data_IF_342258928511
#
_entry.id   IF_342258928511
#
_cell.length_a   1.000
_cell.length_b   1.000
_cell.length_c   1.000
_cell.angle_alpha   90.00
_cell.angle_beta   90.00
_cell.angle_gamma   90.00
#
_symmetry.space_group_name_H-M   'P 1'
#
loop_
_entity.id
_entity.type
_entity.pdbx_description
1 polymer ?
#
# COMPACT_ATOMS: atom_id res chain seq x y z
N UNK A 1 40.96 -40.44 18.73
CA UNK A 1 40.51 -40.50 16.72
C UNK A 1 39.38 -40.30 17.47
N UNK A 2 38.31 -40.75 18.32
CA UNK A 2 37.10 -40.29 18.63
C UNK A 2 36.92 -39.32 18.42
N UNK A 3 37.09 -37.84 18.99
CA UNK A 3 36.91 -36.60 19.37
C UNK A 3 37.02 -36.02 18.31
N UNK A 4 37.49 -35.85 16.72
CA UNK A 4 37.40 -35.27 15.90
C UNK A 4 36.29 -35.48 15.05
N UNK A 5 35.75 -36.52 15.34
CA UNK A 5 34.34 -36.52 14.48
C UNK A 5 32.93 -35.67 14.85
N UNK A 6 32.62 -35.01 15.52
CA UNK A 6 31.71 -34.02 16.60
C UNK A 6 32.11 -32.73 15.24
N UNK A 7 33.10 -32.37 14.53
CA UNK A 7 33.83 -31.62 14.38
C UNK A 7 32.76 -31.12 12.59
N UNK A 8 32.97 -32.01 12.14
CA UNK A 8 32.51 -31.85 11.11
C UNK A 8 31.14 -31.03 10.60
N UNK A 9 30.97 -30.43 9.86
CA UNK A 9 29.36 -29.91 9.72
C UNK A 9 29.33 -29.47 7.63
N UNK A 10 28.41 -29.48 7.43
CA UNK A 10 27.97 -29.18 5.88
C UNK A 10 27.21 -27.78 5.89
N UNK A 11 27.44 -26.84 5.02
CA UNK A 11 26.78 -25.67 5.33
C UNK A 11 26.07 -25.02 3.92
N UNK A 12 25.12 -25.34 3.50
CA UNK A 12 24.10 -24.98 2.18
C UNK A 12 24.39 -23.65 1.68
N UNK A 13 23.86 -23.52 0.70
CA UNK A 13 24.11 -21.96 -0.13
C UNK A 13 22.98 -21.15 0.79
N UNK A 14 22.97 -20.08 1.19
CA UNK A 14 22.35 -19.09 1.71
C UNK A 14 21.61 -19.61 3.19
N UNK A 15 22.57 -20.57 3.89
CA UNK A 15 22.77 -20.42 5.22
C UNK A 15 24.08 -19.81 5.86
N UNK A 16 23.83 -19.58 7.31
CA UNK A 16 25.03 -18.55 8.24
C UNK A 16 24.88 -19.74 8.99
N UNK A 17 26.10 -19.65 9.80
CA UNK A 17 26.61 -20.51 11.40
C UNK A 17 26.95 -19.71 12.05
N UNK A 18 26.49 -19.09 13.16
CA UNK A 18 27.09 -18.84 14.30
C UNK A 18 27.48 -19.47 15.61
N UNK A 19 29.20 -18.89 15.47
CA UNK A 19 29.82 -20.07 16.36
C UNK A 19 29.96 -18.90 17.49
N UNK A 20 29.84 -20.30 18.70
CA UNK A 20 30.21 -19.49 20.17
C UNK A 20 30.98 -21.04 20.65
N UNK A 21 32.53 -20.13 21.78
CA UNK A 21 32.54 -20.66 21.97
C UNK A 21 32.92 -20.11 23.79
N UNK A 22 32.02 -21.50 24.03
CA UNK A 22 32.34 -21.15 25.77
C UNK A 22 31.26 -20.18 26.49
N UNK A 23 30.79 -19.30 25.45
CA UNK A 23 29.17 -18.82 25.10
C UNK A 23 29.76 -16.90 25.02
N UNK A 24 31.21 -16.74 24.47
CA UNK A 24 32.07 -16.21 23.11
C UNK A 24 31.78 -16.28 22.14
N UNK A 25 31.01 -14.70 21.30
CA UNK A 25 30.87 -14.85 20.15
C UNK A 25 32.22 -14.83 19.28
N UNK A 26 32.91 -15.99 18.35
CA UNK A 26 34.09 -16.08 17.72
C UNK A 26 33.53 -15.52 16.54
N UNK A 27 32.63 -15.77 15.44
CA UNK A 27 32.59 -15.18 14.14
C UNK A 27 31.05 -16.28 13.47
N UNK A 28 30.91 -15.31 12.11
CA UNK A 28 29.70 -15.91 11.48
C UNK A 28 30.20 -16.36 10.20
N UNK A 29 30.35 -17.88 10.14
CA UNK A 29 30.24 -18.37 8.91
C UNK A 29 29.54 -18.34 7.54
N UNK A 30 29.71 -18.04 6.55
CA UNK A 30 28.66 -18.09 5.35
C UNK A 30 29.48 -19.30 4.47
N UNK A 31 30.58 -19.60 4.20
CA UNK A 31 30.65 -19.88 3.07
C UNK A 31 30.15 -21.38 3.10
N UNK A 32 29.85 -21.72 1.61
CA UNK A 32 29.14 -22.88 1.68
C UNK A 32 30.00 -24.07 1.02
N UNK A 33 29.89 -25.64 1.77
CA UNK A 33 30.62 -26.66 1.64
C UNK A 33 30.31 -27.38 3.17
N UNK A 34 31.91 -27.98 2.84
CA UNK A 34 32.18 -29.51 4.02
C UNK A 34 33.35 -28.37 4.78
N UNK A 35 32.89 -28.69 5.83
CA UNK A 35 34.01 -27.81 6.98
C UNK A 35 34.21 -28.43 8.15
N UNK A 36 35.31 -28.42 9.00
CA UNK A 36 35.51 -28.70 9.89
C UNK A 36 36.45 -27.82 11.29
N UNK A 37 35.40 -27.66 12.04
CA UNK A 37 35.93 -26.99 13.14
C UNK A 37 35.59 -27.79 14.49
N UNK A 38 36.46 -26.75 15.75
CA UNK A 38 37.08 -27.44 16.87
C UNK A 38 35.35 -27.77 17.59
N UNK A 39 35.41 -28.99 18.32
CA UNK A 39 33.83 -30.00 18.69
C UNK A 39 33.58 -29.02 20.32
N UNK A 40 34.48 -28.00 20.59
CA UNK A 40 33.81 -27.87 21.83
C UNK A 40 33.42 -26.38 21.23
N UNK A 41 33.05 -25.93 19.93
CA UNK A 41 32.10 -24.46 19.31
C UNK A 41 30.79 -25.10 19.56
N UNK A 42 29.78 -24.55 20.12
CA UNK A 42 28.16 -24.36 19.28
C UNK A 42 28.13 -23.58 18.40
N UNK A 43 27.25 -24.17 17.49
CA UNK A 43 26.93 -24.23 16.36
C UNK A 43 24.96 -23.69 16.28
N UNK A 44 24.96 -22.46 15.88
CA UNK A 44 23.79 -22.17 15.62
C UNK A 44 23.23 -21.88 13.89
N UNK A 45 22.76 -22.15 13.63
CA UNK A 45 22.53 -22.41 12.36
C UNK A 45 21.41 -21.87 11.88
N UNK A 46 21.17 -20.56 10.71
CA UNK A 46 20.19 -19.67 10.20
C UNK A 46 20.25 -19.18 8.69
N UNK A 47 18.84 -19.35 8.76
CA UNK A 47 18.71 -19.52 7.48
C UNK A 47 18.63 -18.19 6.52
N UNK A 48 18.98 -17.78 5.59
CA UNK A 48 19.38 -15.96 5.00
C UNK A 48 18.45 -16.10 3.58
N UNK A 49 18.00 -16.76 3.56
CA UNK A 49 17.05 -17.09 2.06
C UNK A 49 15.99 -15.90 2.49
N UNK A 50 15.76 -15.85 1.12
CA UNK A 50 14.41 -14.49 1.24
C UNK A 50 13.33 -14.98 1.64
N UNK A 51 12.40 -14.44 2.56
CA UNK A 51 10.64 -15.23 2.67
C UNK A 51 9.53 -13.98 2.29
N UNK A 52 8.40 -14.50 2.47
CA UNK A 52 7.49 -13.79 2.20
C UNK A 52 6.61 -13.69 3.05
N UNK A 53 6.47 -12.87 4.01
CA UNK A 53 5.22 -12.71 4.95
C UNK A 53 3.99 -11.75 4.60
N UNK A 54 2.98 -12.57 4.02
CA UNK A 54 1.47 -12.12 4.41
C UNK A 54 0.97 -11.84 5.60
N UNK A 55 1.18 -10.13 5.45
CA UNK A 55 0.40 -9.72 7.17
C UNK A 55 -1.16 -9.55 6.87
N UNK A 56 -1.75 -10.41 7.76
CA UNK A 56 -3.82 -10.28 7.83
C UNK A 56 -3.62 -8.72 8.22
N UNK A 57 -5.19 -8.43 7.45
CA UNK A 57 -5.43 -6.67 7.40
C UNK A 57 -5.67 -6.28 8.90
N UNK A 58 -4.95 -5.19 9.25
CA UNK A 58 -5.27 -4.63 10.44
C UNK A 58 -5.85 -3.40 10.23
N UNK A 59 -6.68 -2.71 10.92
CA UNK A 59 -7.54 -1.26 11.20
C UNK A 59 -6.29 -0.28 11.82
N UNK A 60 -6.80 0.47 11.09
CA UNK A 60 -5.56 1.93 10.93
C UNK A 60 -6.55 3.35 11.03
N UNK A 61 -6.23 4.12 11.15
CA UNK A 61 -6.68 5.61 10.78
C UNK A 61 -5.91 6.71 9.73
N UNK A 62 -6.38 6.98 8.29
CA UNK A 62 -5.90 7.37 7.31
C UNK A 62 -5.60 8.87 8.54
N UNK A 63 -5.24 9.77 7.12
CA UNK A 63 -4.21 11.12 7.79
C UNK A 63 -5.57 11.93 8.10
N UNK A 64 -6.80 11.81 7.49
CA UNK A 64 -8.05 12.66 7.84
C UNK A 64 -8.79 11.99 9.21
N UNK A 65 -8.43 10.29 9.65
CA UNK A 65 -8.74 9.83 10.93
C UNK A 65 -9.93 9.10 10.55
N UNK A 66 -10.09 8.74 9.25
CA UNK A 66 -10.90 7.33 9.10
C UNK A 66 -10.26 6.29 9.39
N UNK A 67 -11.01 5.29 9.21
CA UNK A 67 -10.54 4.05 9.65
C UNK A 67 -10.84 3.12 8.60
N UNK A 68 -9.29 2.89 8.59
CA UNK A 68 -9.17 1.95 7.19
C UNK A 68 -8.98 0.56 7.13
N UNK A 69 -8.80 -0.75 6.68
CA UNK A 69 -8.19 -1.80 6.69
C UNK A 69 -7.40 -1.74 5.70
N UNK A 70 -5.90 -2.23 6.01
CA UNK A 70 -4.88 -1.89 4.91
C UNK A 70 -4.22 -3.46 6.00
N UNK A 71 -3.98 -4.56 4.15
CA UNK A 71 -3.15 -5.86 4.53
C UNK A 71 -1.74 -5.10 3.81
N UNK A 72 -0.65 -5.66 4.23
CA UNK A 72 0.71 -5.73 3.53
C UNK A 72 1.60 -6.96 3.36
N UNK A 73 1.62 -7.10 2.28
CA UNK A 73 2.66 -8.28 1.61
C UNK A 73 4.14 -7.81 1.77
N UNK A 74 5.15 -8.67 2.24
CA UNK A 74 6.42 -8.55 2.16
C UNK A 74 7.73 -9.37 2.35
N UNK A 75 8.34 -9.17 1.26
CA UNK A 75 9.70 -9.96 1.14
C UNK A 75 10.89 -9.42 2.03
N UNK A 76 11.25 -10.43 3.11
CA UNK A 76 12.37 -10.24 4.07
C UNK A 76 13.47 -11.49 4.30
N UNK A 77 14.72 -10.76 4.17
CA UNK A 77 15.53 -12.06 4.39
C UNK A 77 16.71 -11.78 5.93
N UNK A 78 17.62 -12.25 6.17
CA UNK A 78 18.21 -11.83 7.32
C UNK A 78 19.52 -11.54 6.43
N UNK A 79 20.13 -10.11 6.90
CA UNK A 79 21.37 -9.38 6.72
C UNK A 79 22.33 -9.85 7.56
N UNK A 80 22.21 -9.75 9.04
CA UNK A 80 23.56 -9.81 9.54
C UNK A 80 22.76 -11.06 10.72
N UNK A 81 23.43 -11.77 10.78
CA UNK A 81 22.96 -13.39 11.57
C UNK A 81 23.50 -12.68 13.20
N UNK A 82 24.81 -12.45 13.35
CA UNK A 82 24.86 -11.71 14.90
C UNK A 82 23.94 -11.20 15.23
N UNK A 83 23.61 -9.84 14.63
CA UNK A 83 22.03 -9.01 15.39
C UNK A 83 21.05 -9.81 15.20
N UNK A 84 20.71 -10.55 14.37
CA UNK A 84 19.93 -11.39 14.44
C UNK A 84 19.73 -12.39 15.95
N UNK A 85 21.24 -12.90 16.31
CA UNK A 85 20.88 -13.68 17.16
C UNK A 85 20.96 -12.95 18.57
N UNK A 86 21.50 -12.18 18.53
CA UNK A 86 21.85 -11.30 20.39
C UNK A 86 21.64 -10.14 20.40
N UNK A 87 20.49 -9.27 19.81
CA UNK A 87 20.28 -8.20 20.09
C UNK A 87 18.76 -8.08 20.55
N UNK A 88 18.22 -9.18 19.82
CA UNK A 88 16.97 -9.67 19.50
C UNK A 88 16.79 -11.23 20.86
N UNK A 89 15.96 -11.24 21.74
CA UNK A 89 15.59 -12.29 22.20
C UNK A 89 14.40 -12.49 21.41
N UNK A 90 14.70 -13.97 20.95
CA UNK A 90 14.26 -14.63 20.20
C UNK A 90 13.28 -15.54 21.09
N UNK A 91 13.47 -16.09 22.21
CA UNK A 91 13.25 -16.87 23.30
C UNK A 91 11.65 -15.95 24.05
N UNK A 92 11.95 -14.37 24.14
CA UNK A 92 10.21 -13.94 24.57
C UNK A 92 9.58 -14.14 23.43
N UNK A 93 10.25 -13.97 22.18
CA UNK A 93 8.82 -14.17 21.31
C UNK A 93 8.11 -15.40 21.19
N UNK A 94 9.07 -16.54 21.31
CA UNK A 94 8.37 -18.10 21.41
C UNK A 94 7.35 -18.38 22.49
N UNK A 95 7.41 -17.38 23.75
CA UNK A 95 6.40 -17.92 24.79
C UNK A 95 4.94 -17.98 24.34
N UNK A 96 4.72 -17.31 23.63
CA UNK A 96 3.21 -17.83 23.00
C UNK A 96 2.76 -19.12 22.49
N UNK A 97 4.14 -19.54 21.71
CA UNK A 97 3.95 -20.66 21.36
C UNK A 97 4.34 -21.94 22.74
N UNK A 98 3.17 -22.85 23.20
CA UNK A 98 2.73 -23.46 24.04
C UNK A 98 4.28 -24.95 23.80
N UNK A 99 5.28 -25.18 25.02
CA UNK A 99 6.05 -26.00 25.20
C UNK A 99 7.34 -26.31 24.22
N UNK A 100 8.53 -26.25 25.03
CA UNK A 100 9.51 -27.53 25.06
C UNK A 100 10.45 -27.00 24.45
N UNK A 101 11.99 -26.82 25.46
CA UNK A 101 13.16 -27.61 25.46
C UNK A 101 14.22 -26.81 24.37
N UNK A 102 15.14 -26.60 25.05
CA UNK A 102 16.90 -26.71 25.03
C UNK A 102 17.12 -27.82 23.39
N UNK A 103 17.20 -26.47 22.47
CA UNK A 103 17.71 -27.07 20.77
C UNK A 103 16.76 -26.41 20.01
N UNK A 104 16.04 -25.23 19.97
CA UNK A 104 15.31 -24.66 18.78
C UNK A 104 15.58 -25.04 17.77
N UNK A 105 14.90 -25.42 16.86
CA UNK A 105 15.08 -25.71 15.36
C UNK A 105 15.44 -24.73 14.66
N UNK A 106 16.59 -25.02 13.57
CA UNK A 106 16.34 -23.37 12.89
C UNK A 106 15.20 -22.86 12.60
N UNK A 107 13.84 -24.08 12.28
CA UNK A 107 12.65 -23.73 12.07
C UNK A 107 12.08 -22.75 13.02
N UNK A 108 11.92 -23.40 14.15
CA UNK A 108 11.15 -22.41 15.23
C UNK A 108 11.93 -21.10 15.72
N UNK A 109 13.10 -21.11 15.41
CA UNK A 109 14.20 -19.61 15.10
C UNK A 109 13.36 -18.58 13.88
N UNK A 110 13.81 -19.45 13.12
CA UNK A 110 12.90 -18.59 11.77
C UNK A 110 11.13 -17.64 11.93
N UNK A 111 10.51 -18.96 12.77
CA UNK A 111 9.21 -18.34 13.04
C UNK A 111 9.36 -17.23 14.15
N UNK A 112 10.05 -17.22 15.12
CA UNK A 112 10.27 -16.30 16.05
C UNK A 112 11.00 -15.06 15.22
N UNK A 113 11.54 -14.88 14.45
CA UNK A 113 12.15 -13.35 13.51
C UNK A 113 11.20 -13.26 12.68
N UNK A 114 10.19 -14.05 12.02
CA UNK A 114 8.99 -13.62 11.48
C UNK A 114 7.68 -13.00 11.90
N UNK A 115 7.50 -14.01 13.25
CA UNK A 115 6.69 -12.91 14.02
C UNK A 115 7.19 -11.99 14.87
N UNK A 116 8.57 -11.24 14.83
CA UNK A 116 9.10 -10.32 15.55
C UNK A 116 8.90 -8.92 13.99
N UNK A 117 8.80 -9.79 12.55
CA UNK A 117 8.48 -8.65 11.29
C UNK A 117 7.22 -8.98 11.45
N UNK A 118 6.46 -9.49 11.77
CA UNK A 118 4.69 -9.27 11.67
C UNK A 118 4.84 -8.08 12.69
N UNK A 119 5.16 -7.78 13.76
CA UNK A 119 4.72 -6.68 15.14
C UNK A 119 5.08 -5.44 14.67
N UNK A 120 6.71 -5.57 13.72
CA UNK A 120 7.17 -4.14 13.41
C UNK A 120 6.45 -3.65 12.22
N UNK A 121 5.86 -4.83 11.08
CA UNK A 121 5.08 -3.91 10.16
C UNK A 121 4.29 -3.91 10.67
N UNK A 122 3.09 -3.92 11.21
CA UNK A 122 2.19 -3.50 11.34
C UNK A 122 1.93 -2.23 12.46
N UNK A 123 3.41 -1.82 12.81
CA UNK A 123 3.65 -0.67 13.48
C UNK A 123 4.15 0.25 12.39
N UNK A 124 4.91 -0.11 11.39
CA UNK A 124 5.12 0.75 10.35
C UNK A 124 4.13 0.83 9.45
N UNK A 125 3.04 -0.01 9.27
CA UNK A 125 2.29 -0.09 8.48
C UNK A 125 0.77 1.75 8.63
N UNK A 126 1.18 1.41 10.01
CA UNK A 126 0.05 1.94 11.38
C UNK A 126 0.60 3.68 11.06
N UNK A 127 2.10 3.87 11.10
CA UNK A 127 3.05 5.08 10.64
C UNK A 127 2.97 5.60 9.14
N UNK A 128 2.85 4.93 8.05
CA UNK A 128 2.69 5.22 6.80
C UNK A 128 1.78 5.57 6.94
N UNK A 129 0.04 4.81 7.13
CA UNK A 129 -1.01 5.67 6.85
C UNK A 129 -1.60 6.79 7.20
N UNK A 130 -1.40 7.15 8.60
CA UNK A 130 -1.53 7.94 9.28
C UNK A 130 -0.83 9.05 8.56
N UNK A 131 0.43 9.37 7.47
CA UNK A 131 0.85 10.28 6.34
C UNK A 131 -0.21 10.14 5.29
N UNK A 132 -0.99 9.41 4.67
CA UNK A 132 -1.67 9.73 3.38
C UNK A 132 -3.36 9.69 3.80
N UNK A 133 -3.99 10.31 3.13
CA UNK A 133 -5.51 10.29 3.24
C UNK A 133 -5.64 8.80 2.20
N UNK A 134 -6.60 8.29 2.41
CA UNK A 134 -7.34 6.81 2.16
C UNK A 134 -7.68 7.06 -0.04
N UNK A 135 -8.55 8.62 0.58
CA UNK A 135 -9.17 8.85 -1.31
C UNK A 135 -8.62 10.45 -1.07
N UNK A 136 -8.65 10.83 -2.33
CA UNK A 136 -8.85 12.35 -2.36
C UNK A 136 -10.40 12.81 -2.44
N UNK A 137 -10.81 13.69 -1.56
CA UNK A 137 -11.99 13.77 -1.00
C UNK A 137 -12.74 15.34 -1.83
N UNK A 138 -11.31 16.16 -2.36
CA UNK A 138 -11.67 17.56 -2.65
C UNK A 138 -10.99 17.76 -4.09
N UNK A 139 -10.67 16.78 -4.64
CA UNK A 139 -10.57 16.86 -6.45
C UNK A 139 -9.80 18.09 -6.92
N UNK A 140 -8.90 18.69 -5.92
CA UNK A 140 -8.44 19.81 -6.34
C UNK A 140 -6.47 19.70 -5.06
N UNK A 141 -6.11 18.74 -5.18
CA UNK A 141 -5.06 18.26 -4.26
C UNK A 141 -4.29 17.02 -5.36
N UNK A 142 -2.70 18.04 -5.41
CA UNK A 142 -1.92 16.51 -5.98
C UNK A 142 -1.04 16.11 -4.96
N UNK A 143 -2.07 15.94 -4.11
CA UNK A 143 -1.26 14.92 -3.01
C UNK A 143 -1.77 13.36 -3.06
N UNK A 144 -0.50 13.13 -2.88
CA UNK A 144 -0.67 11.17 -3.16
C UNK A 144 -1.66 10.59 -1.83
N UNK A 145 -2.40 10.03 -2.80
CA UNK A 145 -3.39 9.42 -1.71
C UNK A 145 -3.02 7.57 -1.29
N UNK A 146 -3.24 7.02 -0.44
CA UNK A 146 -2.71 5.55 -0.55
C UNK A 146 -3.44 4.80 -1.57
N UNK A 147 -4.58 5.08 -2.29
CA UNK A 147 -4.88 4.26 -3.67
C UNK A 147 -4.15 4.94 -4.99
N UNK A 148 -4.04 6.18 -4.74
CA UNK A 148 -2.85 6.54 -6.40
C UNK A 148 -1.75 6.13 -5.93
N UNK A 149 -1.34 6.72 -4.63
CA UNK A 149 0.77 6.75 -4.72
C UNK A 149 1.32 5.62 -4.45
N UNK A 150 0.72 4.43 -5.41
CA UNK A 150 1.05 2.86 -4.89
C UNK A 150 2.40 2.52 -5.25
N UNK A 151 3.25 3.19 -5.83
CA UNK A 151 4.71 3.21 -5.64
C UNK A 151 5.30 4.03 -4.54
N UNK A 152 5.04 5.28 -4.86
CA UNK A 152 6.16 6.26 -3.20
C UNK A 152 5.40 5.43 -2.33
N UNK A 153 4.31 5.35 -1.65
CA UNK A 153 3.66 4.53 -0.39
C UNK A 153 4.69 3.35 -0.03
N UNK A 154 4.68 2.73 -0.94
CA UNK A 154 5.47 1.25 -0.79
C UNK A 154 6.86 1.73 -0.64
N UNK A 155 7.37 2.73 -1.58
CA UNK A 155 8.91 2.92 -1.18
C UNK A 155 9.34 3.38 0.61
N UNK A 156 8.00 4.34 0.83
CA UNK A 156 7.99 5.02 2.03
C UNK A 156 7.94 3.93 3.18
N UNK A 157 7.17 2.80 2.76
CA UNK A 157 7.25 1.79 3.41
C UNK A 157 8.01 0.65 4.14
N UNK A 158 8.93 0.24 2.96
CA UNK A 158 10.13 0.14 2.52
C UNK A 158 11.29 0.54 3.57
N UNK A 159 11.31 1.82 3.62
CA UNK A 159 12.44 2.54 4.25
C UNK A 159 11.68 2.42 5.81
N UNK A 160 10.63 2.70 6.10
CA UNK A 160 10.46 2.73 7.43
C UNK A 160 10.49 1.23 7.87
N UNK A 161 10.16 0.11 7.35
CA UNK A 161 10.39 -1.51 7.64
C UNK A 161 11.64 -1.35 7.72
N UNK A 162 13.00 -1.01 7.02
CA UNK A 162 14.33 -1.10 7.09
C UNK A 162 14.73 -0.44 7.91
N UNK A 163 14.34 1.02 8.13
CA UNK A 163 14.82 1.47 9.85
C UNK A 163 14.46 0.68 11.14
N UNK A 164 13.24 -0.31 11.15
CA UNK A 164 12.83 -0.64 12.43
C UNK A 164 13.23 -1.90 12.82
N UNK A 165 13.59 -2.72 11.55
CA UNK A 165 14.29 -4.25 11.09
C UNK A 165 15.92 -3.96 11.36
N UNK A 166 16.40 -3.27 11.13
CA UNK A 166 17.70 -2.94 10.95
C UNK A 166 18.23 -3.44 12.19
N UNK A 167 17.83 -3.10 13.37
CA UNK A 167 18.27 -3.29 15.15
C UNK A 167 18.27 -5.00 15.06
N UNK A 168 17.43 -5.44 13.83
CA UNK A 168 17.69 -7.04 14.18
C UNK A 168 18.14 -7.64 13.34
N UNK A 169 19.15 -6.77 12.55
CA UNK A 169 20.16 -6.99 11.25
C UNK A 169 18.77 -8.09 10.07
N UNK A 170 17.62 -7.23 9.86
CA UNK A 170 17.14 -7.96 8.73
C UNK A 170 16.61 -6.64 7.58
N UNK A 171 16.84 -7.04 6.81
CA UNK A 171 16.61 -6.45 5.66
C UNK A 171 15.03 -6.68 5.01
N UNK A 172 14.26 -5.64 4.74
CA UNK A 172 13.02 -5.93 4.12
C UNK A 172 13.42 -5.59 2.22
N UNK A 173 13.14 -6.58 1.46
CA UNK A 173 13.70 -6.28 -0.42
C UNK A 173 12.55 -5.54 -0.77
N UNK A 174 11.17 -5.79 -0.35
CA UNK A 174 9.93 -5.52 -1.18
C UNK A 174 8.87 -5.37 -0.05
N UNK A 175 8.04 -4.12 0.00
CA UNK A 175 6.94 -4.64 0.74
C UNK A 175 5.67 -3.84 -0.11
N UNK A 176 4.50 -4.32 -0.16
CA UNK A 176 3.16 -3.65 -1.02
C UNK A 176 2.01 -4.03 -0.46
N UNK A 177 1.22 -2.86 -0.28
CA UNK A 177 0.08 -3.13 -0.07
C UNK A 177 -0.77 -3.86 -0.76
N UNK A 178 -1.43 -5.44 -0.63
CA UNK A 178 -1.98 -6.12 -0.65
C UNK A 178 -3.87 -5.99 -0.33
N UNK A 179 -3.98 -5.19 0.36
CA UNK A 179 -5.30 -5.19 0.91
C UNK A 179 -5.46 -3.87 1.17
N UNK A 180 -6.61 -2.99 0.37
CA UNK A 180 -6.72 -1.54 1.37
C UNK A 180 -8.50 -1.40 1.18
N UNK A 181 -9.18 -0.90 2.13
CA UNK A 181 -10.58 -0.49 2.05
C UNK A 181 -10.86 0.12 3.32
N UNK A 182 -12.25 0.42 3.35
CA UNK A 182 -12.70 1.10 4.64
C UNK A 182 -13.18 0.10 5.49
N UNK A 183 -12.79 0.47 6.42
CA UNK A 183 -13.60 -0.12 7.96
C UNK A 183 -15.18 -0.19 7.46
N UNK A 184 -15.90 -1.32 7.93
CA UNK A 184 -16.86 -1.73 7.25
C UNK A 184 -18.16 -0.58 8.22
N UNK A 185 -17.41 -0.27 9.15
CA UNK A 185 -18.70 0.67 10.28
C UNK A 185 -18.66 1.90 9.05
N UNK A 186 -18.05 2.54 8.25
CA UNK A 186 -17.96 3.58 7.53
C UNK A 186 -17.70 3.50 6.06
N UNK A 187 -17.96 2.55 5.61
CA UNK A 187 -17.76 1.90 4.11
C UNK A 187 -19.11 2.31 3.60
N UNK A 188 -20.27 2.07 4.16
CA UNK A 188 -21.70 2.88 3.58
C UNK A 188 -21.77 4.35 3.11
N UNK A 189 -21.45 4.59 4.27
CA UNK A 189 -21.26 6.62 4.67
C UNK A 189 -20.43 6.91 3.28
N UNK A 190 -18.97 6.16 2.80
CA UNK A 190 -18.12 6.80 2.34
C UNK A 190 -18.28 6.74 0.92
N UNK A 191 -19.00 5.44 0.48
CA UNK A 191 -19.92 4.95 -0.72
C UNK A 191 -20.82 6.30 -0.99
N UNK A 192 -21.47 6.43 0.13
CA UNK A 192 -22.77 7.68 -0.29
C UNK A 192 -21.78 9.02 -1.02
N UNK A 193 -20.49 9.11 -0.03
CA UNK A 193 -20.10 10.76 -0.13
C UNK A 193 -19.13 10.46 -1.61
N UNK A 194 -19.07 9.54 -2.17
CA UNK A 194 -17.97 9.04 -3.37
C UNK A 194 -19.52 9.25 -4.75
N UNK A 195 -20.31 8.69 -4.25
CA UNK A 195 -21.18 8.73 -5.05
C UNK A 195 -21.95 10.30 -5.41
N UNK A 196 -22.27 10.98 -4.50
CA UNK A 196 -22.29 11.93 -4.27
C UNK A 196 -21.53 13.32 -5.25
N UNK A 197 -20.23 12.62 -4.72
CA UNK A 197 -19.12 13.58 -5.08
C UNK A 197 -19.20 13.59 -6.49
N UNK A 198 -19.05 12.42 -7.41
CA UNK A 198 -19.51 11.70 -8.54
C UNK A 198 -20.30 12.65 -9.52
N UNK A 199 -21.69 12.16 -8.64
CA UNK A 199 -22.64 13.03 -9.19
C UNK A 199 -22.60 14.34 -9.69
N UNK A 200 -21.76 15.29 -8.89
CA UNK A 200 -21.40 16.75 -8.95
C UNK A 200 -20.53 16.68 -10.16
N UNK A 201 -19.64 16.45 -9.87
CA UNK A 201 -18.62 16.40 -11.00
C UNK A 201 -19.05 15.88 -12.47
N UNK A 202 -19.68 14.46 -12.65
CA UNK A 202 -20.16 14.51 -13.54
C UNK A 202 -21.20 15.54 -14.24
N UNK A 203 -21.91 16.74 -13.52
CA UNK A 203 -22.85 17.70 -13.94
C UNK A 203 -22.39 18.97 -13.97
N UNK A 204 -20.80 19.44 -13.30
CA UNK A 204 -20.01 19.99 -13.88
C UNK A 204 -19.77 20.17 -15.28
N UNK A 205 -19.13 18.49 -15.30
CA UNK A 205 -18.57 18.05 -16.39
C UNK A 205 -19.36 18.70 -17.75
N UNK A 206 -20.95 18.13 -17.64
CA UNK A 206 -21.94 18.67 -18.61
C UNK A 206 -22.32 19.82 -18.69
N UNK A 207 -22.51 20.75 -17.45
CA UNK A 207 -22.56 22.08 -17.63
C UNK A 207 -21.42 22.56 -18.72
N UNK A 208 -19.66 22.54 -18.23
CA UNK A 208 -18.85 22.59 -18.91
C UNK A 208 -19.33 22.24 -20.19
N UNK A 209 -19.42 21.27 -20.92
CA UNK A 209 -19.41 20.83 -22.35
C UNK A 209 -20.70 21.74 -22.94
N UNK A 210 -21.62 21.60 -22.21
CA UNK A 210 -23.00 22.74 -22.99
C UNK A 210 -22.17 23.92 -22.93
N UNK A 211 -22.07 24.81 -22.05
CA UNK A 211 -21.36 26.00 -21.95
C UNK A 211 -20.46 26.34 -23.24
N UNK A 212 -19.54 25.66 -23.67
CA UNK A 212 -18.62 25.19 -24.62
C UNK A 212 -19.41 24.92 -26.39
N UNK A 213 -20.36 23.74 -26.08
CA UNK A 213 -21.14 24.04 -26.83
C UNK A 213 -21.77 24.83 -27.81
N UNK A 214 -22.36 25.89 -26.71
CA UNK A 214 -23.61 26.71 -26.98
C UNK A 214 -22.45 27.72 -27.71
N UNK A 215 -21.27 28.31 -27.03
CA UNK A 215 -20.54 28.88 -27.39
C UNK A 215 -19.93 28.93 -29.04
N UNK A 216 -19.69 27.58 -29.50
CA UNK A 216 -19.06 26.96 -30.49
C UNK A 216 -20.14 27.33 -31.37
N UNK A 217 -21.18 26.90 -31.43
CA UNK A 217 -22.65 26.91 -31.93
C UNK A 217 -22.92 28.09 -32.79
N UNK A 218 -22.58 29.56 -31.14
CA UNK A 218 -22.57 31.01 -31.65
C UNK A 218 -21.83 31.43 -32.30
N UNK A 219 -20.71 31.35 -32.34
CA UNK A 219 -19.06 31.40 -32.83
C UNK A 219 -19.48 31.17 -34.22
N UNK A 220 -20.13 29.81 -35.27
CA UNK A 220 -20.00 29.58 -36.00
C UNK A 220 -21.72 30.14 -37.16
N UNK A 221 -22.82 30.21 -36.08
CA UNK A 221 -23.81 30.91 -36.50
C UNK A 221 -23.13 32.81 -37.30
N UNK A 222 -22.20 33.33 -36.43
CA UNK A 222 -21.86 34.27 -36.74
C UNK A 222 -21.42 34.58 -37.62
N UNK A 223 -19.72 33.56 -37.57
CA UNK A 223 -18.97 33.34 -38.72
C UNK A 223 -19.52 33.28 -40.53
N UNK A 224 -20.54 32.01 -40.15
CA UNK A 224 -21.11 31.80 -41.44
C UNK A 224 -22.51 32.85 -41.83
N UNK A 225 -22.41 33.55 -40.92
CA UNK A 225 -23.15 34.99 -41.50
C UNK A 225 -24.98 33.92 -41.55
N UNK A 226 -25.20 32.92 -40.81
CA UNK A 226 -26.81 32.10 -41.41
C UNK A 226 -27.53 33.08 -40.94
N UNK A 227 -27.09 33.82 -39.63
CA UNK A 227 -28.24 34.80 -38.93
C UNK A 227 -28.07 35.51 -38.51
N UNK A 228 -28.39 36.98 -38.61
CA UNK A 228 -28.10 38.07 -37.68
C UNK A 228 -28.90 38.13 -36.54
N UNK A 229 -28.53 37.74 -35.26
CA UNK A 229 -28.89 37.60 -33.78
C UNK A 229 -29.05 38.95 -33.19
N UNK A 230 -29.70 39.80 -32.55
CA UNK A 230 -29.81 40.59 -31.67
C UNK A 230 -29.71 40.29 -30.32
N UNK A 231 -28.96 41.07 -29.67
CA UNK A 231 -28.06 40.22 -28.34
C UNK A 231 -29.76 39.67 -27.43
N UNK A 232 -30.79 39.86 -27.67
CA UNK A 232 -32.01 39.36 -26.85
C UNK A 232 -32.16 37.90 -27.52
N UNK A 233 -32.20 38.00 -28.92
CA UNK A 233 -32.71 36.49 -29.34
C UNK A 233 -31.17 35.85 -28.67
N UNK A 234 -30.25 36.19 -29.26
CA UNK A 234 -28.65 35.20 -28.19
C UNK A 234 -28.96 34.97 -26.96
N UNK A 235 -29.50 35.89 -26.05
CA UNK A 235 -29.84 34.85 -24.88
C UNK A 235 -30.72 34.18 -24.68
N UNK A 236 -31.95 34.14 -25.63
CA UNK A 236 -32.95 33.15 -25.48
C UNK A 236 -32.41 32.18 -25.86
N UNK A 237 -31.52 32.23 -27.11
CA UNK A 237 -31.10 30.89 -27.52
C UNK A 237 -30.01 30.12 -26.59
N UNK A 238 -29.10 31.01 -26.29
CA UNK A 238 -28.52 30.34 -25.22
C UNK A 238 -29.30 29.82 -23.63
N UNK A 239 -30.55 30.20 -23.88
CA UNK A 239 -31.06 29.39 -22.61
C UNK A 239 -31.96 28.34 -22.57
N UNK A 240 -32.61 28.71 -23.98
CA UNK A 240 -32.93 27.21 -24.61
C UNK A 240 -32.00 26.30 -24.42
N UNK A 241 -30.89 26.67 -25.47
CA UNK A 241 -29.86 25.29 -25.39
C UNK A 241 -29.42 24.74 -24.32
N UNK A 242 -29.06 25.86 -23.72
CA UNK A 242 -28.43 24.84 -22.25
C UNK A 242 -29.80 24.06 -21.00
N UNK A 243 -30.99 24.46 -21.21
CA UNK A 243 -31.77 23.49 -20.45
C UNK A 243 -31.89 22.36 -21.49
N UNK A 244 -31.75 22.19 -22.83
CA UNK A 244 -32.07 21.26 -23.40
C UNK A 244 -30.60 20.38 -23.08
N UNK A 245 -29.02 21.04 -23.05
CA UNK A 245 -27.75 20.19 -22.86
C UNK A 245 -27.72 19.82 -21.81
N UNK A 246 -28.38 20.28 -20.69
CA UNK A 246 -27.90 20.10 -19.52
C UNK A 246 -29.38 18.95 -18.49
N UNK A 247 -30.24 18.93 -19.45
CA UNK A 247 -31.14 18.16 -18.91
C UNK A 247 -30.95 16.65 -18.55
N UNK A 248 -31.57 15.94 -17.83
CA UNK A 248 -31.10 14.36 -17.47
C UNK A 248 -32.37 13.94 -18.09
N UNK A 249 -33.23 13.83 -18.81
CA UNK A 249 -34.07 13.30 -19.55
C UNK A 249 -34.02 14.33 -20.66
N UNK A 250 -34.00 13.13 -22.03
CA UNK A 250 -34.60 13.87 -23.54
C UNK A 250 -35.26 14.41 -23.70
N UNK A 251 -35.57 15.99 -23.81
CA UNK A 251 -36.10 17.00 -24.44
C UNK A 251 -36.75 16.68 -25.32
N UNK A 252 -38.35 16.42 -25.06
CA UNK A 252 -39.39 16.79 -26.21
C UNK A 252 -39.44 18.03 -26.62
N UNK A 253 -39.10 18.27 -27.74
CA UNK A 253 -39.68 19.38 -28.82
C UNK A 253 -41.20 19.95 -28.73
N UNK A 254 -41.53 20.19 -28.09
CA UNK A 254 -42.66 21.01 -28.56
C UNK A 254 -42.97 22.21 -29.42
N UNK A 255 -43.32 21.58 -30.67
CA UNK A 255 -43.18 22.71 -31.78
C UNK A 255 -44.33 23.19 -31.60
N UNK A 256 -44.41 24.75 -30.95
CA UNK A 256 -45.65 25.84 -31.17
C UNK A 256 -45.50 26.06 -32.47
N UNK A 257 -46.27 25.15 -33.50
CA UNK A 257 -47.37 25.37 -34.59
C UNK A 257 -48.14 26.82 -34.59
N UNK A 258 -47.12 27.85 -34.05
CA UNK A 258 -47.94 29.26 -33.90
C UNK A 258 -48.65 29.39 -35.39
N UNK A 259 -49.55 29.83 -35.17
CA UNK A 259 -50.87 30.44 -35.96
C UNK A 259 -50.15 31.87 -36.52
N UNK A 260 -49.66 31.69 -37.80
CA UNK A 260 -49.26 32.43 -38.79
C UNK A 260 -50.68 33.01 -39.21
N UNK A 261 -51.19 34.02 -38.34
CA UNK A 261 -51.88 35.52 -38.26
C UNK A 261 -51.41 36.35 -38.52
N UNK A 262 -51.63 37.05 -39.78
CA UNK A 262 -51.71 38.18 -40.89
C UNK A 262 -50.73 39.11 -40.43
#
# INVERSE_FOLDING_TARGET
TFFLWPGFFMLEPNEAVVMLFFGKYRGTFKDTGYFWVNPFLSRKKLSMRARNLNAEPIKVNDKVGNPVLIGLVLVWKLKDAYKAMFEIDSQTMAANTQGTTIGASVASRMNAFEDFVKVQSDAALRQVAGLYAYDDTDNNSDELTLRSGGDEVNEQLVQKLNERLAIAGMEVVEARINYLAYAPEIAAVMLRRQQASAIIMAREKIVEGAVSMVKMALDKLSTEEIVELDEEKKAAMVSNLLVVLCADESAQPVVNAGTLNH
#
